data_IF_767867462167
#
_entry.id   IF_767867462167
#
_cell.length_a   1.000
_cell.length_b   1.000
_cell.length_c   1.000
_cell.angle_alpha   90.00
_cell.angle_beta   90.00
_cell.angle_gamma   90.00
#
_symmetry.space_group_name_H-M   'P 1'
#
loop_
_entity.id
_entity.type
_entity.pdbx_description
1 polymer ?
#
# COMPACT_ATOMS: atom_id res chain seq x y z
N UNK A 1 -7.10 2.44 -49.27
CA UNK A 1 -7.02 2.18 -47.35
C UNK A 1 -6.21 3.78 -47.02
N UNK A 2 -7.17 4.58 -46.79
CA UNK A 2 -6.72 6.11 -46.13
C UNK A 2 -5.59 6.33 -45.02
N UNK A 3 -4.82 7.19 -45.32
CA UNK A 3 -3.49 7.57 -44.53
C UNK A 3 -4.27 7.50 -42.90
N UNK A 4 -5.06 7.88 -42.85
CA UNK A 4 -5.77 8.72 -41.28
C UNK A 4 -5.91 6.85 -40.70
N UNK A 5 -6.85 5.86 -41.07
CA UNK A 5 -6.76 4.81 -40.69
C UNK A 5 -5.24 4.11 -39.63
N UNK A 6 -4.15 4.30 -40.66
CA UNK A 6 -2.57 3.93 -39.88
C UNK A 6 -2.70 4.76 -39.05
N UNK A 7 -2.72 6.17 -38.89
CA UNK A 7 -2.39 6.60 -37.65
C UNK A 7 -3.00 6.59 -36.56
N UNK A 8 -4.74 6.37 -36.39
CA UNK A 8 -5.39 6.12 -35.75
C UNK A 8 -4.99 4.55 -34.95
N UNK A 9 -4.43 3.67 -35.44
CA UNK A 9 -3.80 2.08 -35.03
C UNK A 9 -2.37 2.60 -34.54
N UNK A 10 -2.07 3.25 -34.87
CA UNK A 10 -0.74 3.65 -34.15
C UNK A 10 -0.89 4.54 -33.01
N UNK A 11 -1.71 5.25 -32.87
CA UNK A 11 -1.82 5.88 -31.84
C UNK A 11 -2.91 5.26 -30.11
N UNK A 12 -3.79 3.87 -30.79
CA UNK A 12 -4.17 3.16 -29.89
C UNK A 12 -2.66 2.47 -28.89
N UNK A 13 -1.44 1.55 -29.26
CA UNK A 13 -0.57 1.41 -28.74
C UNK A 13 0.21 2.49 -27.69
N UNK A 14 0.55 3.16 -28.56
CA UNK A 14 1.61 4.47 -27.16
C UNK A 14 -0.01 4.70 -25.75
N UNK A 15 -1.71 4.62 -26.13
CA UNK A 15 -1.94 4.75 -24.89
C UNK A 15 -2.08 3.42 -24.13
N UNK A 16 -2.00 2.63 -24.96
CA UNK A 16 -2.00 1.27 -23.93
C UNK A 16 -0.49 1.36 -22.98
N UNK A 17 0.81 1.64 -23.39
CA UNK A 17 2.18 1.59 -22.85
C UNK A 17 1.82 2.83 -22.03
N UNK A 18 0.56 3.85 -21.93
CA UNK A 18 0.82 4.81 -21.36
C UNK A 18 0.30 4.31 -19.70
N UNK A 19 -1.17 3.42 -20.50
CA UNK A 19 -1.87 3.28 -19.24
C UNK A 19 -1.05 2.03 -18.29
N UNK A 20 -0.55 1.46 -18.97
CA UNK A 20 0.20 -0.10 -18.27
C UNK A 20 1.41 0.76 -17.60
N UNK A 21 2.01 1.65 -17.99
CA UNK A 21 3.54 2.03 -16.89
C UNK A 21 2.55 3.15 -15.96
N UNK A 22 1.28 4.11 -15.97
CA UNK A 22 0.85 4.32 -15.10
C UNK A 22 -0.05 3.10 -14.24
N UNK A 23 -0.36 2.54 -14.45
CA UNK A 23 -0.86 0.93 -13.77
C UNK A 23 0.35 0.51 -12.83
N UNK A 24 1.62 0.16 -13.72
CA UNK A 24 3.00 0.01 -12.70
C UNK A 24 3.32 0.62 -11.36
N UNK A 25 3.24 1.64 -12.20
CA UNK A 25 3.44 2.96 -11.20
C UNK A 25 2.32 2.99 -9.75
N UNK A 26 1.47 2.93 -10.00
CA UNK A 26 0.98 3.08 -8.81
C UNK A 26 0.78 1.81 -8.03
N UNK A 27 1.02 0.84 -8.98
CA UNK A 27 1.14 -0.70 -7.89
C UNK A 27 2.46 -0.52 -7.38
N UNK A 28 3.59 -0.13 -7.77
CA UNK A 28 4.79 -0.27 -7.37
C UNK A 28 4.41 1.13 -5.75
N UNK A 29 4.21 2.14 -5.86
CA UNK A 29 3.71 3.11 -4.84
C UNK A 29 2.66 2.40 -3.71
N UNK A 30 1.68 1.65 -4.46
CA UNK A 30 0.99 1.14 -3.49
C UNK A 30 1.59 -0.42 -2.69
N UNK A 31 2.49 -0.98 -3.68
CA UNK A 31 3.49 -1.71 -2.50
C UNK A 31 4.27 -1.40 -1.55
N UNK A 32 4.77 -0.11 -1.96
CA UNK A 32 5.99 0.41 -1.20
C UNK A 32 5.50 0.46 0.44
N UNK A 33 4.13 1.68 -0.22
CA UNK A 33 3.30 1.44 1.29
C UNK A 33 2.98 0.20 2.46
N UNK A 34 2.45 -0.69 1.29
CA UNK A 34 1.77 -1.94 1.94
C UNK A 34 3.08 -2.75 2.79
N UNK A 35 4.36 -2.68 2.14
CA UNK A 35 5.41 -3.10 2.87
C UNK A 35 6.20 -1.98 4.03
N UNK A 36 5.54 -0.99 3.49
CA UNK A 36 5.97 -0.30 4.45
C UNK A 36 5.17 -0.27 5.80
N UNK A 37 3.58 -0.47 5.82
CA UNK A 37 2.67 -0.81 7.00
C UNK A 37 3.31 -2.31 7.38
N UNK A 38 3.43 -3.42 7.06
CA UNK A 38 3.82 -4.51 7.78
C UNK A 38 5.06 -4.45 7.99
N UNK A 39 5.91 -3.50 7.71
CA UNK A 39 6.96 -3.42 8.70
C UNK A 39 7.19 -3.08 10.04
N UNK A 40 6.04 -1.73 10.43
CA UNK A 40 5.85 -1.32 11.43
C UNK A 40 4.62 -2.17 12.27
N UNK A 41 3.93 -3.59 11.36
CA UNK A 41 2.77 -4.06 12.12
C UNK A 41 4.00 -5.12 13.04
N UNK A 42 5.14 -5.66 12.44
CA UNK A 42 6.01 -6.30 12.72
C UNK A 42 6.96 -5.87 13.80
N UNK A 43 7.36 -4.93 13.91
CA UNK A 43 7.75 -3.94 14.58
C UNK A 43 7.14 -3.77 15.99
N UNK A 44 5.93 -3.44 15.96
CA UNK A 44 4.60 -2.73 17.07
C UNK A 44 4.50 -4.33 17.56
N UNK A 45 4.75 -5.68 17.28
CA UNK A 45 5.05 -6.87 17.61
C UNK A 45 5.85 -7.40 18.63
N UNK A 46 7.47 -7.15 18.01
CA UNK A 46 8.50 -7.02 18.66
C UNK A 46 8.21 -5.93 19.92
N UNK A 47 8.06 -4.95 19.95
CA UNK A 47 7.64 -4.13 21.18
C UNK A 47 7.03 -4.19 21.88
N UNK A 48 6.27 -5.28 21.80
CA UNK A 48 4.93 -5.60 22.56
C UNK A 48 5.43 -7.27 23.39
N UNK A 49 6.23 -7.65 22.74
CA UNK A 49 6.96 -9.27 22.91
C UNK A 49 8.10 -8.67 24.01
N UNK A 50 8.99 -7.41 24.11
CA UNK A 50 9.92 -6.97 24.88
C UNK A 50 9.45 -6.20 25.80
N UNK A 51 7.84 -6.19 26.24
CA UNK A 51 7.03 -5.24 27.28
C UNK A 51 6.57 -3.75 27.19
N UNK A 52 7.18 -3.10 25.80
CA UNK A 52 7.58 -1.90 25.63
C UNK A 52 5.57 -1.32 25.01
N UNK A 53 4.90 -1.74 25.88
CA UNK A 53 3.97 -1.37 25.11
C UNK A 53 3.44 0.31 24.88
N UNK A 54 4.28 0.84 25.14
CA UNK A 54 3.87 2.24 24.32
C UNK A 54 4.62 2.41 23.06
N UNK A 55 6.23 2.27 22.59
CA UNK A 55 6.20 1.64 21.46
C UNK A 55 5.78 0.85 20.54
N UNK A 56 4.69 0.05 21.28
CA UNK A 56 4.07 -1.11 20.34
C UNK A 56 2.98 -0.13 19.88
N UNK A 57 2.13 0.42 20.47
CA UNK A 57 1.43 1.30 20.26
C UNK A 57 1.08 2.52 19.22
N UNK A 58 2.50 3.44 19.37
CA UNK A 58 3.05 4.29 18.42
C UNK A 58 3.52 3.76 16.97
N UNK A 59 4.05 2.28 16.80
CA UNK A 59 4.03 2.20 15.85
C UNK A 59 2.94 1.16 15.12
N UNK A 60 2.44 0.30 15.80
CA UNK A 60 0.72 0.10 15.42
C UNK A 60 0.14 1.35 15.09
N UNK A 61 0.04 2.44 15.58
CA UNK A 61 -0.96 3.75 14.70
C UNK A 61 -0.55 3.96 13.84
N UNK A 62 0.73 3.89 13.43
CA UNK A 62 1.48 4.53 12.10
C UNK A 62 1.23 3.72 10.96
N UNK A 63 1.00 2.48 11.22
CA UNK A 63 0.63 1.23 10.37
C UNK A 63 -0.84 1.09 10.17
N UNK A 64 -1.29 1.16 11.19
CA UNK A 64 -3.20 1.48 11.03
C UNK A 64 -3.54 2.44 9.77
N UNK A 65 -2.31 3.82 9.96
CA UNK A 65 -2.78 5.16 9.15
C UNK A 65 -2.68 4.38 7.98
N UNK A 66 -1.00 3.63 7.42
CA UNK A 66 -1.31 3.71 6.23
C UNK A 66 -2.18 2.38 5.22
N UNK A 67 -2.09 1.54 5.84
CA UNK A 67 -2.92 0.61 6.06
C UNK A 67 -4.53 1.54 5.78
N UNK A 68 -4.97 1.98 6.25
CA UNK A 68 -6.63 2.89 6.12
C UNK A 68 -6.68 4.00 4.83
N UNK A 69 -5.25 4.35 4.72
CA UNK A 69 -4.96 5.56 3.17
C UNK A 69 -5.11 4.37 2.41
N UNK A 70 -4.77 3.18 2.24
CA UNK A 70 -4.94 2.07 1.16
C UNK A 70 -6.23 1.39 0.97
N UNK A 71 -6.61 1.25 2.36
CA UNK A 71 -8.74 0.93 2.54
C UNK A 71 -8.12 -0.52 2.60
N UNK A 72 -6.84 -0.86 2.83
CA UNK A 72 -6.40 -2.40 3.17
C UNK A 72 -7.18 -3.05 4.51
N UNK A 73 -7.88 -4.50 3.93
CA UNK A 73 -8.56 -5.05 5.26
C UNK A 73 -7.43 -5.14 6.54
N UNK A 74 -6.55 -5.36 6.46
CA UNK A 74 -5.63 -5.47 7.67
C UNK A 74 -5.41 -4.38 8.41
N UNK A 75 -6.13 -3.24 8.33
CA UNK A 75 -6.32 -2.22 8.93
C UNK A 75 -6.97 -2.65 10.56
N UNK A 76 -8.38 -3.95 9.92
CA UNK A 76 -8.82 -4.21 11.14
C UNK A 76 -8.15 -5.28 12.52
N UNK A 77 -6.92 -5.71 11.70
CA UNK A 77 -5.76 -6.66 12.49
C UNK A 77 -5.41 -5.85 13.21
N UNK A 78 -4.96 -4.78 12.85
CA UNK A 78 -3.90 -3.73 13.25
C UNK A 78 -4.85 -3.06 14.85
N UNK A 79 -5.76 -2.76 14.51
CA UNK A 79 -6.50 -2.36 15.69
C UNK A 79 -7.19 -2.87 16.37
N UNK A 80 -7.16 -4.48 16.08
CA UNK A 80 -7.54 -5.52 17.23
C UNK A 80 -6.02 -5.78 18.08
N UNK A 81 -4.95 -5.89 17.41
CA UNK A 81 -3.60 -5.41 18.48
C UNK A 81 -3.39 -4.71 18.97
N UNK A 82 -3.60 -2.90 19.06
CA UNK A 82 -4.03 -2.03 19.54
C UNK A 82 -4.78 -2.30 20.92
N UNK A 83 -6.06 -2.68 20.75
CA UNK A 83 -6.83 -2.97 21.98
C UNK A 83 -6.53 -4.48 23.03
N UNK A 84 -5.49 -4.93 22.20
CA UNK A 84 -5.32 -6.00 23.24
C UNK A 84 -4.06 -5.27 24.16
N UNK A 85 -3.29 -4.31 23.70
CA UNK A 85 -2.19 -3.58 24.42
C UNK A 85 -2.75 -2.17 25.00
N UNK A 86 -3.76 -1.79 24.95
CA UNK A 86 -4.66 -0.74 26.26
C UNK A 86 -4.12 -0.81 27.39
#
# INVERSE_FOLDING_TARGET
MSPDAVRSALAQPDLAVAAYRRAAELREQVGDRYQQAQTLVRLGGVHADTGDRQAAQDVWRNALALLTEMQHPEAETVTGLLAKVS
#
